data_IF_317077358708
#
_entry.id   IF_317077358708
#
_cell.length_a   1.000
_cell.length_b   1.000
_cell.length_c   1.000
_cell.angle_alpha   90.00
_cell.angle_beta   90.00
_cell.angle_gamma   90.00
#
_symmetry.space_group_name_H-M   'P 1'
#
loop_
_entity.id
_entity.type
_entity.pdbx_description
1 polymer ?
#
# COMPACT_ATOMS: atom_id res chain seq x y z
N UNK A 1 -7.23 -36.01 4.74
CA UNK A 1 -8.25 -34.92 4.59
C UNK A 1 -7.75 -33.46 4.69
N UNK A 2 -7.81 -33.13 6.49
CA UNK A 2 -8.07 -32.37 7.39
C UNK A 2 -6.93 -31.59 6.98
N UNK A 3 -5.57 -32.21 7.36
CA UNK A 3 -4.39 -31.32 7.34
C UNK A 3 -4.38 -30.90 6.05
N UNK A 4 -4.51 -31.22 4.96
CA UNK A 4 -4.53 -30.62 3.22
C UNK A 4 -4.84 -29.34 3.46
N UNK A 5 -6.76 -29.38 3.87
CA UNK A 5 -7.29 -28.10 3.89
C UNK A 5 -6.69 -27.26 4.97
N UNK A 6 -5.68 -27.52 5.95
CA UNK A 6 -5.02 -26.79 6.64
C UNK A 6 -4.12 -25.64 5.89
N UNK A 7 -3.38 -26.23 5.08
CA UNK A 7 -2.39 -25.99 4.15
C UNK A 7 -2.70 -25.34 2.95
N UNK A 8 -3.86 -25.69 2.19
CA UNK A 8 -4.67 -24.91 1.49
C UNK A 8 -4.83 -23.57 1.81
N UNK A 9 -5.66 -23.38 2.91
CA UNK A 9 -6.74 -22.32 3.45
C UNK A 9 -5.38 -21.36 4.36
N UNK A 10 -4.17 -21.88 4.65
CA UNK A 10 -2.89 -20.99 4.95
C UNK A 10 -2.12 -20.54 3.40
N UNK A 11 -2.43 -20.94 2.75
CA UNK A 11 -1.64 -20.48 1.32
C UNK A 11 -2.01 -18.95 1.11
N UNK A 12 -3.28 -18.26 1.08
CA UNK A 12 -3.66 -16.80 0.74
C UNK A 12 -3.05 -16.22 2.11
N UNK A 13 -3.28 -16.81 3.25
CA UNK A 13 -2.25 -15.61 3.91
C UNK A 13 -0.86 -15.46 3.88
N UNK A 14 -0.61 -16.82 3.78
CA UNK A 14 1.30 -16.63 3.66
C UNK A 14 1.52 -15.98 2.39
N UNK A 15 1.35 -16.45 1.24
CA UNK A 15 1.25 -15.34 0.01
C UNK A 15 1.14 -13.70 0.32
N UNK A 16 -0.05 -13.08 1.27
CA UNK A 16 0.17 -12.04 1.54
C UNK A 16 0.91 -11.44 2.67
N UNK A 17 1.67 -12.38 3.34
CA UNK A 17 3.40 -12.38 4.27
C UNK A 17 3.96 -12.21 3.33
N UNK A 18 4.08 -13.26 2.41
CA UNK A 18 5.45 -13.24 1.64
C UNK A 18 5.87 -11.52 0.63
N UNK A 19 4.30 -11.51 -0.06
CA UNK A 19 4.44 -10.28 -0.89
C UNK A 19 4.76 -8.90 0.19
N UNK A 20 3.77 -8.52 1.66
CA UNK A 20 4.36 -8.02 2.30
C UNK A 20 5.66 -7.65 2.78
N UNK A 21 6.34 -8.69 3.14
CA UNK A 21 7.51 -8.52 3.26
C UNK A 21 8.25 -8.21 1.92
N UNK A 22 8.25 -8.71 1.00
CA UNK A 22 9.00 -8.55 -0.05
C UNK A 22 8.84 -6.91 -0.54
N UNK A 23 7.63 -6.60 -0.72
CA UNK A 23 7.57 -5.18 -0.69
C UNK A 23 7.49 -4.25 0.09
N UNK A 24 7.90 -4.81 1.28
CA UNK A 24 8.62 -3.69 2.30
C UNK A 24 10.03 -3.65 2.14
N UNK A 25 10.58 -4.96 1.61
CA UNK A 25 12.36 -4.63 1.83
C UNK A 25 12.65 -4.42 0.03
N UNK A 26 11.78 -4.88 -1.01
CA UNK A 26 12.06 -4.28 -2.67
C UNK A 26 10.90 -3.70 -2.77
N UNK A 27 10.77 -2.43 -2.92
CA UNK A 27 9.11 -1.79 -3.40
C UNK A 27 9.78 -1.81 -4.68
N UNK A 28 8.97 -1.91 -5.72
CA UNK A 28 9.17 -2.13 -7.17
C UNK A 28 9.46 -0.63 -7.52
N UNK A 29 11.16 -0.38 -7.75
CA UNK A 29 11.42 0.62 -7.87
C UNK A 29 11.17 1.59 -9.84
N UNK A 30 10.34 0.63 -10.42
CA UNK A 30 9.76 0.99 -12.06
C UNK A 30 7.79 0.70 -11.92
N UNK A 31 7.57 1.91 -12.49
CA UNK A 31 6.25 1.50 -13.29
C UNK A 31 6.22 0.53 -14.06
N UNK A 32 7.21 -0.53 -14.53
CA UNK A 32 7.33 -1.55 -15.30
C UNK A 32 5.91 -2.04 -15.60
N UNK A 33 5.80 -2.28 -17.02
CA UNK A 33 4.27 -3.10 -17.68
C UNK A 33 3.85 -3.75 -16.98
N UNK A 34 4.42 -4.48 -16.75
CA UNK A 34 4.02 -6.02 -15.93
C UNK A 34 3.57 -6.23 -14.37
N UNK A 35 3.75 -6.01 -13.70
CA UNK A 35 3.42 -5.96 -12.59
C UNK A 35 2.73 -4.43 -11.49
N UNK A 36 2.27 -4.77 -10.73
CA UNK A 36 2.16 -3.44 -9.59
C UNK A 36 0.34 -3.44 -9.44
N UNK A 37 0.39 -2.45 -8.49
CA UNK A 37 -0.46 -1.15 -7.89
C UNK A 37 -1.28 -0.50 -9.33
N UNK A 38 -2.33 -1.19 -10.30
CA UNK A 38 -2.65 -0.05 -11.11
C UNK A 38 -4.02 0.66 -10.91
N UNK A 39 -3.80 1.70 -9.75
CA UNK A 39 -5.42 2.79 -9.64
C UNK A 39 -4.65 3.64 -10.17
N UNK A 40 -5.31 4.39 -11.02
CA UNK A 40 -5.30 5.47 -11.68
C UNK A 40 -4.14 6.64 -10.87
N UNK A 41 -4.20 6.54 -9.77
CA UNK A 41 -3.96 7.57 -8.91
C UNK A 41 -2.13 7.06 -8.69
N UNK A 42 -2.00 6.03 -8.30
CA UNK A 42 -0.42 5.48 -8.00
C UNK A 42 0.26 5.34 -9.37
N UNK A 43 -0.10 5.61 -10.43
CA UNK A 43 0.63 5.89 -11.50
C UNK A 43 0.44 7.03 -11.91
N UNK A 44 0.21 8.43 -11.32
CA UNK A 44 0.85 9.94 -11.41
C UNK A 44 2.01 10.07 -11.06
N UNK A 45 2.76 9.75 -10.37
CA UNK A 45 4.24 10.02 -10.23
C UNK A 45 4.47 8.66 -9.60
N UNK A 46 6.43 8.53 -10.08
CA UNK A 46 7.06 7.72 -9.48
C UNK A 46 6.85 7.37 -7.68
N UNK A 47 6.59 8.95 -6.78
CA UNK A 47 6.51 9.11 -5.31
C UNK A 47 5.07 8.59 -5.42
N UNK A 48 4.21 8.61 -5.76
CA UNK A 48 2.67 7.81 -5.80
C UNK A 48 2.87 6.44 -5.92
N UNK A 49 3.57 6.17 -6.54
CA UNK A 49 4.15 4.78 -6.98
C UNK A 49 4.47 3.60 -5.52
N UNK A 50 5.94 4.57 -5.44
CA UNK A 50 6.15 4.26 -4.21
C UNK A 50 5.53 3.96 -3.08
N UNK A 51 4.64 4.93 -2.47
CA UNK A 51 4.19 5.51 -1.12
C UNK A 51 3.18 4.20 -1.65
N UNK A 52 2.16 3.80 -2.45
CA UNK A 52 0.74 3.05 -2.73
C UNK A 52 1.42 1.34 -2.50
N UNK A 53 2.87 1.44 -2.89
CA UNK A 53 3.21 0.38 -2.42
C UNK A 53 3.46 -0.56 -1.39
N UNK A 54 4.33 0.79 -0.23
CA UNK A 54 4.92 0.34 0.34
C UNK A 54 3.62 0.27 1.25
N UNK A 55 2.85 1.08 1.63
CA UNK A 55 1.41 1.44 2.59
C UNK A 55 0.57 -0.24 2.12
N UNK A 56 0.74 -0.40 1.22
CA UNK A 56 -0.42 -1.89 0.59
C UNK A 56 0.74 -2.67 0.90
N UNK A 57 2.24 -2.86 0.85
CA UNK A 57 2.84 -4.17 1.38
C UNK A 57 2.83 -4.20 3.21
N UNK A 58 2.87 -2.82 3.56
CA UNK A 58 1.80 -3.19 5.25
C UNK A 58 0.77 -3.80 5.28
N UNK A 59 -0.38 -3.12 4.96
CA UNK A 59 -1.60 -3.75 4.53
C UNK A 59 -1.81 -5.44 4.91
N UNK A 60 -0.91 -5.73 3.77
CA UNK A 60 -1.26 -7.36 3.12
C UNK A 60 -0.22 -7.84 4.21
N UNK A 61 0.65 -7.69 5.09
CA UNK A 61 1.76 -8.18 6.17
C UNK A 61 1.00 -7.96 7.39
N UNK A 62 -0.32 -7.07 7.39
CA UNK A 62 -0.72 -7.02 8.95
C UNK A 62 -1.80 -8.04 8.44
N UNK A 63 -2.53 -7.64 7.59
CA UNK A 63 -3.77 -8.56 7.55
C UNK A 63 -4.06 -10.07 7.38
N UNK A 64 -2.36 -10.25 6.52
CA UNK A 64 -1.50 -11.84 6.02
C UNK A 64 -1.83 -12.45 7.65
N UNK A 65 -1.11 -11.63 8.78
CA UNK A 65 -0.73 -11.87 10.22
C UNK A 65 -2.65 -12.87 10.39
N UNK A 66 -3.22 -11.84 10.91
CA UNK A 66 -4.74 -11.42 10.86
C UNK A 66 -4.98 -12.90 10.69
N UNK A 67 -5.05 -13.11 9.27
CA UNK A 67 -6.31 -14.05 8.93
C UNK A 67 -5.57 -15.30 8.57
N UNK A 68 -4.44 -15.48 8.93
CA UNK A 68 -3.60 -16.94 9.28
C UNK A 68 -3.87 -17.62 10.53
N UNK A 69 -4.06 -16.22 11.24
CA UNK A 69 -3.78 -16.85 13.45
C UNK A 69 -5.38 -17.33 13.33
N UNK A 70 -6.12 -16.50 12.58
CA UNK A 70 -7.59 -16.43 12.74
C UNK A 70 -7.83 -18.05 12.21
N UNK A 71 -7.93 -17.83 11.22
CA UNK A 71 -7.95 -19.30 10.11
C UNK A 71 -7.70 -20.67 10.92
N UNK A 72 -6.20 -20.70 11.55
CA UNK A 72 -5.84 -21.91 12.03
C UNK A 72 -6.54 -22.18 13.70
N UNK A 73 -6.95 -20.95 14.37
CA UNK A 73 -7.63 -21.68 15.31
C UNK A 73 -9.15 -21.56 14.84
N UNK A 74 -9.84 -21.34 13.98
CA UNK A 74 -11.31 -21.57 13.69
C UNK A 74 -11.34 -22.83 13.04
N UNK A 75 -10.02 -23.56 12.30
CA UNK A 75 -10.42 -24.81 12.05
C UNK A 75 -9.79 -25.65 13.13
N UNK A 76 -8.84 -25.53 14.02
CA UNK A 76 -8.98 -26.08 15.63
C UNK A 76 -10.18 -26.49 16.35
N UNK A 77 -10.68 -25.37 16.24
CA UNK A 77 -12.08 -25.19 17.16
C UNK A 77 -12.79 -26.29 16.62
N UNK A 78 -12.91 -26.16 15.27
CA UNK A 78 -14.64 -26.58 14.38
C UNK A 78 -13.97 -27.73 13.77
N UNK A 79 -12.91 -28.57 14.17
CA UNK A 79 -12.92 -30.12 13.74
C UNK A 79 -13.67 -30.92 12.76
N UNK A 80 -15.10 -30.82 13.09
CA UNK A 80 -16.16 -31.97 12.60
C UNK A 80 -16.70 -31.30 11.54
N UNK A 81 -16.73 -30.41 11.31
CA UNK A 81 -17.32 -29.78 10.14
C UNK A 81 -16.07 -28.52 9.24
N UNK A 82 -15.12 -29.32 8.94
CA UNK A 82 -14.41 -28.30 8.72
C UNK A 82 -14.02 -28.26 7.31
N UNK A 83 -14.96 -29.04 6.39
CA UNK A 83 -14.89 -29.00 4.83
C UNK A 83 -15.73 -27.66 4.49
N UNK A 84 -17.17 -27.43 5.45
CA UNK A 84 -18.00 -26.24 4.93
C UNK A 84 -17.44 -24.83 5.37
N UNK A 85 -16.36 -25.16 6.84
CA UNK A 85 -15.81 -23.70 7.31
C UNK A 85 -14.56 -23.50 6.63
N UNK A 86 -13.59 -24.54 5.83
CA UNK A 86 -12.53 -24.21 4.93
C UNK A 86 -13.04 -23.60 3.69
N UNK A 87 -14.42 -23.68 3.02
CA UNK A 87 -14.89 -22.95 2.12
C UNK A 87 -15.32 -21.38 2.33
N UNK A 88 -16.04 -21.72 3.65
CA UNK A 88 -16.44 -19.96 4.13
C UNK A 88 -15.17 -19.07 4.51
N UNK A 89 -13.80 -19.76 5.22
CA UNK A 89 -12.15 -19.18 5.29
C UNK A 89 -11.86 -18.38 4.11
N UNK A 90 -11.15 -19.48 2.80
CA UNK A 90 -11.59 -18.92 1.94
C UNK A 90 -12.19 -17.68 1.19
N UNK A 91 -13.73 -17.64 1.47
CA UNK A 91 -14.22 -16.48 0.59
C UNK A 91 -14.04 -15.48 1.66
N UNK A 92 -14.16 -15.29 2.73
CA UNK A 92 -13.37 -14.28 3.39
C UNK A 92 -11.86 -13.99 3.15
N UNK A 93 -11.18 -14.63 3.11
CA UNK A 93 -10.34 -14.26 2.82
C UNK A 93 -9.85 -13.76 1.16
N UNK A 94 -10.49 -14.06 0.22
CA UNK A 94 -10.82 -13.25 -0.96
C UNK A 94 -11.09 -12.04 -0.47
N UNK A 95 -12.26 -12.13 -0.26
CA UNK A 95 -12.75 -11.03 0.49
C UNK A 95 -11.75 -9.66 0.82
N UNK A 96 -11.04 -10.17 1.85
CA UNK A 96 -10.37 -9.22 2.51
C UNK A 96 -9.23 -9.00 1.76
N UNK A 97 -8.24 -9.77 0.95
CA UNK A 97 -7.99 -9.46 -0.22
C UNK A 97 -7.74 -7.86 -1.05
N UNK A 98 -9.70 -8.35 -1.85
CA UNK A 98 -9.56 -7.25 -2.61
C UNK A 98 -9.75 -6.29 -1.62
N UNK A 99 -10.51 -6.37 -0.60
CA UNK A 99 -10.69 -5.31 0.37
C UNK A 99 -9.46 -4.11 0.63
N UNK A 100 -8.23 -4.95 0.61
CA UNK A 100 -7.19 -4.40 1.35
C UNK A 100 -6.94 -3.65 -0.06
N UNK A 101 -7.30 -2.96 -1.29
CA UNK A 101 -7.36 -2.12 -2.20
C UNK A 101 -7.81 -0.71 -1.57
N UNK A 102 -8.76 -0.60 -1.17
CA UNK A 102 -9.69 0.55 -0.49
C UNK A 102 -8.46 1.55 0.51
N UNK A 103 -8.07 0.86 1.60
CA UNK A 103 -7.30 1.76 2.68
C UNK A 103 -6.49 2.36 2.08
N UNK A 104 -5.44 1.46 0.97
CA UNK A 104 -4.63 1.97 -0.03
C UNK A 104 -5.24 3.59 -0.42
N UNK A 105 -5.92 2.97 -1.79
CA UNK A 105 -6.56 4.45 -2.72
C UNK A 105 -7.01 5.62 -1.35
N UNK A 106 -7.37 5.74 -0.54
CA UNK A 106 -8.00 6.65 0.95
C UNK A 106 -6.77 7.51 0.93
N UNK A 107 -5.84 6.87 1.67
CA UNK A 107 -4.44 7.30 2.35
C UNK A 107 -3.70 7.77 1.42
N UNK A 108 -4.23 7.35 -0.14
CA UNK A 108 -2.88 7.73 -1.37
C UNK A 108 -3.68 9.31 -1.92
N UNK A 109 -5.10 9.31 -2.00
CA UNK A 109 -5.60 10.44 -1.94
C UNK A 109 -6.11 11.43 -1.24
N UNK A 110 -5.49 11.30 0.00
CA UNK A 110 -5.13 12.01 1.27
C UNK A 110 -3.86 12.82 1.03
N UNK A 111 -3.27 12.07 0.57
CA UNK A 111 -1.66 12.75 0.42
C UNK A 111 -1.40 13.13 -0.63
N UNK A 112 -1.85 12.70 -1.51
CA UNK A 112 -1.33 13.26 -2.78
C UNK A 112 -2.32 14.01 -3.94
N UNK A 113 -2.40 15.11 -4.92
CA UNK A 113 -3.50 15.68 -5.26
C UNK A 113 -3.78 14.86 -6.68
N UNK A 114 -4.61 15.17 -7.74
CA UNK A 114 -4.27 14.89 -9.36
C UNK A 114 -3.46 14.57 -9.95
N UNK A 115 -2.21 15.25 -9.46
CA UNK A 115 -1.15 15.72 -10.31
C UNK A 115 -0.27 14.67 -9.83
N UNK A 116 -0.03 14.22 -8.82
CA UNK A 116 0.40 12.98 -8.04
C UNK A 116 1.72 13.59 -7.22
N UNK A 117 1.76 15.23 -6.73
CA UNK A 117 2.17 15.99 -5.92
C UNK A 117 1.62 16.04 -4.36
N UNK A 118 2.90 15.90 -3.25
CA UNK A 118 2.43 15.71 -2.39
C UNK A 118 1.91 16.79 -1.65
N UNK A 119 0.49 16.81 -1.23
CA UNK A 119 0.04 17.61 -0.72
C UNK A 119 0.90 18.49 0.97
N UNK A 120 1.17 20.17 0.65
CA UNK A 120 1.65 20.31 1.56
C UNK A 120 3.16 21.06 0.71
N UNK A 121 3.60 20.20 0.14
CA UNK A 121 4.88 20.74 -1.33
C UNK A 121 4.53 21.93 -1.92
N UNK A 122 4.55 23.49 -1.10
CA UNK A 122 4.50 24.23 -1.83
C UNK A 122 5.84 24.76 -2.52
N UNK A 123 5.61 25.05 -3.59
CA UNK A 123 6.67 25.31 -5.03
C UNK A 123 7.06 27.01 -3.91
N UNK A 124 7.86 27.04 -3.70
CA UNK A 124 8.39 28.46 -3.46
C UNK A 124 9.42 28.90 -4.44
N UNK A 125 8.07 29.79 -4.97
CA UNK A 125 8.39 30.65 -6.64
C UNK A 125 9.00 31.45 -5.93
N UNK A 126 9.90 32.21 -5.88
CA UNK A 126 11.50 33.14 -5.42
C UNK A 126 11.21 33.50 -7.25
N UNK A 127 10.13 35.04 -7.47
CA UNK A 127 10.45 36.22 -8.21
C UNK A 127 11.32 36.71 -7.67
N UNK A 128 12.72 36.49 -8.25
CA UNK A 128 13.80 37.70 -8.41
C UNK A 128 13.32 38.30 -9.49
N UNK A 129 13.23 39.71 -9.26
CA UNK A 129 13.09 41.24 -9.95
C UNK A 129 13.50 41.00 -11.21
N UNK A 130 13.83 40.03 -11.41
CA UNK A 130 14.26 40.06 -13.20
C UNK A 130 13.75 38.65 -14.03
N UNK A 131 13.39 38.57 -14.96
CA UNK A 131 12.72 38.12 -16.04
C UNK A 131 13.66 36.33 -15.95
N UNK A 132 13.81 35.92 -14.93
CA UNK A 132 14.04 34.39 -15.19
C UNK A 132 13.30 33.72 -14.26
N UNK A 133 12.54 32.57 -14.10
CA UNK A 133 11.66 32.05 -13.21
C UNK A 133 12.65 30.96 -13.21
N UNK A 134 13.71 30.59 -11.63
CA UNK A 134 14.76 29.43 -11.45
C UNK A 134 14.05 28.81 -10.70
N UNK A 135 13.61 27.23 -10.92
CA UNK A 135 12.87 26.46 -10.59
C UNK A 135 14.09 25.50 -9.79
N UNK A 136 13.99 25.99 -8.78
CA UNK A 136 15.08 25.08 -7.47
C UNK A 136 14.29 23.95 -7.28
N UNK A 137 14.76 22.88 -7.07
CA UNK A 137 14.38 21.42 -6.82
C UNK A 137 13.74 21.46 -5.45
N UNK A 138 13.15 20.43 -5.11
CA UNK A 138 12.27 20.18 -3.88
C UNK A 138 13.49 19.68 -2.52
N UNK A 139 12.96 20.90 -1.47
CA UNK A 139 13.32 20.63 0.05
C UNK A 139 12.91 22.02 0.74
N UNK A 140 11.94 21.67 1.79
CA UNK A 140 12.17 22.11 3.08
C UNK A 140 10.20 21.58 3.84
N UNK A 141 10.67 20.74 4.78
CA UNK A 141 9.75 20.74 6.23
C UNK A 141 9.98 21.64 6.82
N UNK A 142 8.55 22.84 7.13
CA UNK A 142 8.91 23.78 7.91
C UNK A 142 8.84 24.83 6.86
N UNK A 143 8.27 26.19 7.89
CA UNK A 143 7.85 27.95 7.07
C UNK A 143 9.23 27.92 7.88
N UNK A 144 10.03 28.32 6.44
CA UNK A 144 11.24 29.52 6.68
C UNK A 144 10.30 30.65 6.11
N UNK A 145 10.05 31.82 6.61
CA UNK A 145 9.92 33.30 6.47
C UNK A 145 11.59 33.30 5.96
N UNK A 146 11.98 33.29 4.91
CA UNK A 146 12.70 34.42 4.28
C UNK A 146 12.39 35.54 4.14
N UNK A 147 12.83 36.83 5.24
CA UNK A 147 12.63 38.05 5.33
C UNK A 147 13.75 38.74 4.48
N UNK A 148 13.49 38.86 2.92
CA UNK A 148 15.03 39.40 2.60
C UNK A 148 14.90 41.47 2.37
N UNK A 149 15.54 41.78 4.06
CA UNK A 149 15.92 43.22 3.98
C UNK A 149 16.55 43.12 3.05
N UNK A 150 16.17 44.26 2.05
CA UNK A 150 16.86 45.24 1.48
C UNK A 150 18.33 45.43 1.88
#
# INVERSE_FOLDING_TARGET
MYIFLIIMNSLIPITMLGFGALWKKYPPQSTNWVYGYRTKMSMKSKETWEFAHAYHAKVWFYSGIILLTISLIVMLLFRKNYEQISTWIIYIQLAVMMLSIIPTEIVLRKRFDKNGTERGSKEIIFKEGTNRIKFLGRKAKGKIDIDIKK
#
